data_IF_296289126999
#
_entry.id   IF_296289126999
#
_cell.length_a   1.000
_cell.length_b   1.000
_cell.length_c   1.000
_cell.angle_alpha   90.00
_cell.angle_beta   90.00
_cell.angle_gamma   90.00
#
_symmetry.space_group_name_H-M   'P 1'
#
loop_
_entity.id
_entity.type
_entity.pdbx_description
1 polymer ?
#
# COMPACT_ATOMS: atom_id res chain seq x y z
N UNK A 1 8.12 -12.97 8.02
CA UNK A 1 6.89 -12.79 6.73
C UNK A 1 5.43 -12.26 7.47
N UNK A 2 5.13 -13.41 8.50
CA UNK A 2 3.36 -13.21 8.72
C UNK A 2 3.56 -11.36 9.81
N UNK A 3 4.55 -11.01 10.49
CA UNK A 3 4.18 -10.00 11.60
C UNK A 3 4.22 -8.81 10.63
N UNK A 4 5.27 -8.85 9.49
CA UNK A 4 5.15 -7.91 7.96
C UNK A 4 3.57 -7.81 7.43
N UNK A 5 3.39 -9.04 7.09
CA UNK A 5 2.08 -8.93 6.56
C UNK A 5 0.76 -8.67 7.43
N UNK A 6 0.80 -8.88 8.75
CA UNK A 6 -0.32 -8.36 10.25
C UNK A 6 -0.03 -7.26 9.98
N UNK A 7 1.22 -6.22 10.03
CA UNK A 7 1.55 -4.49 9.85
C UNK A 7 1.02 -4.46 9.01
N UNK A 8 1.12 -4.59 7.40
CA UNK A 8 0.65 -4.04 6.45
C UNK A 8 -1.54 -4.04 6.54
N UNK A 9 -1.06 -5.59 6.95
CA UNK A 9 -3.28 -5.77 7.24
C UNK A 9 -3.57 -4.35 8.20
N UNK A 10 -2.99 -4.10 9.00
CA UNK A 10 -3.54 -3.65 10.40
C UNK A 10 -3.24 -1.69 9.81
N UNK A 11 -2.36 -1.42 8.72
CA UNK A 11 -2.13 -0.17 8.27
C UNK A 11 -3.89 -0.19 7.08
N UNK A 12 -3.51 -0.89 6.45
CA UNK A 12 -4.84 -1.02 5.68
C UNK A 12 -5.98 -1.10 6.14
N UNK A 13 -6.57 -1.68 7.36
CA UNK A 13 -8.14 -1.13 8.06
C UNK A 13 -7.69 -0.11 8.41
N UNK A 14 -7.04 0.36 9.18
CA UNK A 14 -6.52 2.09 10.26
C UNK A 14 -6.90 2.97 8.63
N UNK A 15 -6.43 2.68 7.56
CA UNK A 15 -6.94 3.46 6.45
C UNK A 15 -8.34 3.73 6.10
N UNK A 16 -8.73 2.55 5.82
CA UNK A 16 -10.36 2.45 5.86
C UNK A 16 -11.45 2.77 6.81
N UNK A 17 -11.01 2.68 8.24
CA UNK A 17 -12.07 2.88 9.10
C UNK A 17 -10.94 2.72 10.61
N UNK A 18 -11.47 4.17 11.44
CA UNK A 18 -10.05 4.20 12.71
C UNK A 18 -11.14 3.78 13.66
N UNK A 19 -12.38 3.01 13.30
CA UNK A 19 -13.08 2.09 14.55
C UNK A 19 -12.14 1.01 15.19
N UNK A 20 -12.11 1.16 16.44
CA UNK A 20 -11.64 0.26 17.21
C UNK A 20 -11.99 -1.19 16.90
N UNK A 21 -13.46 -1.17 17.00
CA UNK A 21 -13.94 -2.47 16.61
C UNK A 21 -13.36 -3.32 15.45
N UNK A 22 -13.43 -2.43 14.05
CA UNK A 22 -12.51 -3.22 13.08
C UNK A 22 -11.38 -3.67 13.41
N UNK A 23 -10.79 -3.35 14.45
CA UNK A 23 -9.51 -3.62 14.35
C UNK A 23 -9.24 -4.75 15.36
N UNK A 24 -9.97 -4.81 15.94
CA UNK A 24 -10.71 -5.92 17.22
C UNK A 24 -10.61 -7.48 16.13
N UNK A 25 -11.18 -6.90 15.30
CA UNK A 25 -12.16 -8.02 15.11
C UNK A 25 -11.04 -8.85 14.02
N UNK A 26 -10.18 -7.87 13.02
CA UNK A 26 -9.35 -7.84 12.51
C UNK A 26 -8.04 -9.15 13.22
N UNK A 27 -7.51 -8.20 14.54
CA UNK A 27 -6.72 -9.28 15.49
C UNK A 27 -7.54 -10.59 15.62
N UNK A 28 -8.56 -10.85 15.82
CA UNK A 28 -8.99 -12.38 16.13
C UNK A 28 -9.38 -13.46 15.15
N UNK A 29 -9.38 -12.94 13.81
CA UNK A 29 -9.79 -13.46 12.47
C UNK A 29 -8.27 -13.88 11.97
N UNK A 30 -7.27 -12.79 12.49
CA UNK A 30 -5.56 -13.27 11.73
C UNK A 30 -5.19 -14.66 13.19
N UNK A 31 -5.71 -14.35 14.29
CA UNK A 31 -5.25 -15.47 15.23
C UNK A 31 -5.61 -16.75 15.17
N UNK A 32 -7.06 -16.40 14.58
CA UNK A 32 -7.94 -17.99 13.72
C UNK A 32 -7.70 -18.40 12.50
N UNK A 33 -6.76 -17.69 12.56
CA UNK A 33 -6.24 -18.27 10.50
C UNK A 33 -5.29 -18.46 10.71
N UNK A 34 -4.07 -18.37 11.85
CA UNK A 34 -3.01 -18.79 12.49
C UNK A 34 -3.33 -20.30 12.83
N UNK A 35 -4.50 -20.46 13.60
CA UNK A 35 -5.08 -21.77 14.45
C UNK A 35 -5.17 -22.81 12.62
N UNK A 36 -5.89 -22.03 11.80
CA UNK A 36 -6.29 -22.98 11.13
C UNK A 36 -5.54 -22.98 9.98
N UNK A 37 -4.63 -22.70 9.82
CA UNK A 37 -3.25 -22.67 8.92
C UNK A 37 -2.50 -23.73 9.79
N UNK A 38 -2.62 -24.09 10.98
CA UNK A 38 -1.76 -25.27 11.93
C UNK A 38 -2.67 -26.58 11.74
N UNK A 39 -3.78 -26.16 11.25
CA UNK A 39 -4.36 -27.81 11.51
C UNK A 39 -5.01 -28.03 10.08
N UNK A 40 -5.14 -27.28 9.16
CA UNK A 40 -5.56 -27.64 7.62
C UNK A 40 -4.33 -28.05 6.99
N UNK A 41 -4.70 -28.85 5.78
CA UNK A 41 -3.76 -29.17 4.64
C UNK A 41 -3.35 -27.64 4.42
N UNK A 42 -1.79 -27.45 3.66
CA UNK A 42 -1.45 -26.41 3.55
C UNK A 42 -1.85 -26.12 2.04
N UNK A 43 -2.72 -26.44 1.11
CA UNK A 43 -3.16 -26.68 0.06
C UNK A 43 -3.85 -25.10 -0.16
N UNK A 44 -5.08 -25.27 0.55
CA UNK A 44 -5.98 -24.45 0.65
C UNK A 44 -6.05 -23.49 1.17
N UNK A 45 -5.17 -22.91 2.00
CA UNK A 45 -4.65 -21.76 2.57
C UNK A 45 -3.48 -21.28 1.50
N UNK A 46 -2.98 -21.84 0.53
CA UNK A 46 -2.11 -21.42 -0.52
C UNK A 46 -2.94 -20.81 -1.64
N UNK A 47 -3.73 -21.86 -2.26
CA UNK A 47 -4.38 -21.09 -3.05
C UNK A 47 -5.50 -20.23 -3.08
N UNK A 48 -6.16 -20.06 -1.47
CA UNK A 48 -6.37 -18.82 -0.87
C UNK A 48 -5.83 -17.58 -0.93
N UNK A 49 -4.48 -17.79 -0.16
CA UNK A 49 -3.77 -16.51 -0.15
C UNK A 49 -3.36 -16.58 -2.21
N UNK A 50 -2.50 -17.42 -2.93
CA UNK A 50 -2.28 -16.90 -4.46
C UNK A 50 -3.35 -16.19 -5.03
N UNK A 51 -5.02 -16.84 -4.99
CA UNK A 51 -6.17 -15.63 -5.57
C UNK A 51 -5.78 -14.62 -5.02
N UNK A 52 -6.02 -13.94 -3.57
CA UNK A 52 -5.70 -12.72 -2.92
C UNK A 52 -4.88 -12.02 -3.63
N UNK A 53 -3.50 -12.05 -3.56
CA UNK A 53 -2.88 -11.91 -3.80
C UNK A 53 -2.60 -11.12 -5.10
N UNK A 54 -2.97 -12.27 -6.32
CA UNK A 54 -3.48 -11.71 -7.65
C UNK A 54 -4.46 -10.68 -7.48
N UNK A 55 -5.53 -10.82 -7.08
CA UNK A 55 -6.46 -9.55 -6.64
C UNK A 55 -5.93 -8.31 -6.65
N UNK A 56 -4.92 -8.32 -5.33
CA UNK A 56 -4.07 -6.89 -4.77
C UNK A 56 -3.28 -6.57 -5.93
N UNK A 57 -1.85 -7.52 -6.67
CA UNK A 57 -1.52 -6.94 -7.53
C UNK A 57 -2.18 -6.35 -8.72
N UNK A 58 -3.00 -6.87 -9.25
CA UNK A 58 -4.06 -6.41 -10.37
C UNK A 58 -4.67 -4.96 -9.97
N UNK A 59 -5.41 -4.82 -8.34
CA UNK A 59 -5.30 -3.54 -8.23
C UNK A 59 -4.27 -2.33 -8.31
N UNK A 60 -3.08 -2.92 -7.90
CA UNK A 60 -2.17 -2.19 -7.40
C UNK A 60 -1.09 -1.58 -8.73
N UNK A 61 -1.46 -2.59 -10.14
CA UNK A 61 -0.48 -2.07 -10.83
C UNK A 61 -1.59 -1.25 -11.69
N UNK A 62 -3.37 -1.13 -11.78
CA UNK A 62 -3.85 -0.41 -12.13
C UNK A 62 -3.40 0.81 -11.81
N UNK A 63 -3.16 0.85 -10.25
CA UNK A 63 -3.15 2.55 -9.71
C UNK A 63 -2.39 2.86 -10.00
N UNK A 64 -1.23 2.46 -10.12
CA UNK A 64 0.54 2.55 -10.68
C UNK A 64 0.68 3.09 -12.15
N UNK A 65 -0.12 2.76 -12.97
CA UNK A 65 -0.84 2.59 -14.30
C UNK A 65 -1.26 3.73 -14.61
N UNK A 66 -2.52 4.17 -13.78
CA UNK A 66 -3.12 5.74 -13.73
C UNK A 66 -2.20 6.47 -13.00
N UNK A 67 -1.69 6.59 -11.93
CA UNK A 67 -0.60 7.53 -11.50
C UNK A 67 0.62 7.53 -12.27
N UNK A 68 1.12 6.79 -13.18
CA UNK A 68 2.50 6.87 -13.78
C UNK A 68 2.59 8.39 -14.46
N UNK A 69 1.77 9.16 -15.16
CA UNK A 69 1.73 10.70 -15.34
C UNK A 69 2.87 11.11 -13.94
N UNK A 70 2.00 11.59 -13.35
CA UNK A 70 2.10 12.13 -11.52
C UNK A 70 3.57 11.56 -11.06
N UNK A 71 3.57 9.73 -11.26
CA UNK A 71 4.71 9.85 -11.08
C UNK A 71 6.48 10.18 -11.69
N UNK A 72 6.13 10.07 -13.13
CA UNK A 72 6.80 10.63 -14.20
C UNK A 72 7.39 12.05 -13.60
N UNK A 73 6.55 12.50 -13.82
CA UNK A 73 6.86 13.89 -13.30
C UNK A 73 7.47 14.70 -12.30
N UNK A 74 7.06 13.99 -11.09
CA UNK A 74 7.45 14.31 -10.08
C UNK A 74 9.29 13.72 -10.11
N UNK A 75 9.48 12.47 -10.73
CA UNK A 75 11.17 12.41 -10.79
C UNK A 75 11.80 13.15 -11.63
N UNK A 76 11.19 13.56 -12.95
CA UNK A 76 11.83 14.98 -13.53
C UNK A 76 12.23 16.11 -12.78
N UNK A 77 11.33 16.03 -12.00
CA UNK A 77 11.45 17.51 -10.85
C UNK A 77 12.40 17.66 -10.03
N UNK A 78 12.37 16.33 -9.53
CA UNK A 78 13.72 15.75 -8.76
C UNK A 78 14.84 15.64 -8.99
N UNK A 79 14.87 15.03 -10.63
CA UNK A 79 16.23 15.02 -11.03
C UNK A 79 16.69 16.72 -11.46
N UNK A 80 15.90 16.97 -12.46
CA UNK A 80 16.39 18.62 -12.29
C UNK A 80 17.05 19.04 -11.52
N UNK A 81 15.90 19.25 -10.22
CA UNK A 81 16.88 20.03 -8.83
C UNK A 81 18.07 19.04 -8.86
N UNK A 82 18.50 18.18 -8.64
CA UNK A 82 19.58 17.34 -8.28
C UNK A 82 20.79 17.45 -9.25
N UNK A 83 20.48 17.93 -10.51
CA UNK A 83 21.22 18.24 -11.58
C UNK A 83 21.40 19.85 -11.44
N UNK A 84 20.77 20.57 -11.27
CA UNK A 84 20.86 21.70 -10.68
C UNK A 84 22.40 21.96 -9.11
N UNK A 85 22.50 20.97 -8.50
CA UNK A 85 22.90 20.68 -7.39
C UNK A 85 22.75 21.15 -6.40
N UNK A 86 21.06 21.60 -6.12
CA UNK A 86 20.15 22.02 -5.23
C UNK A 86 19.95 20.83 -4.37
N UNK A 87 19.46 20.94 -2.85
CA UNK A 87 18.44 20.29 -2.40
C UNK A 87 17.66 20.30 -2.67
N UNK A 88 16.76 19.05 -3.59
CA UNK A 88 15.62 18.56 -3.69
C UNK A 88 14.60 18.66 -3.44
N UNK A 89 13.42 19.83 -3.36
CA UNK A 89 12.56 20.02 -2.32
C UNK A 89 11.23 19.60 -3.59
N UNK A 90 10.25 18.89 -2.78
CA UNK A 90 9.09 18.94 -4.07
C UNK A 90 8.30 19.89 -3.30
N UNK A 91 7.60 20.68 -4.77
CA UNK A 91 6.49 21.53 -4.68
C UNK A 91 5.23 21.26 -5.45
N UNK A 92 4.10 20.80 -5.02
CA UNK A 92 3.03 20.52 -6.27
C UNK A 92 2.80 21.24 -7.61
N UNK A 93 3.21 22.62 -7.79
CA UNK A 93 3.21 23.26 -8.86
C UNK A 93 4.59 23.29 -9.53
N UNK A 94 4.99 22.51 -9.07
CA UNK A 94 6.41 22.93 -10.51
C UNK A 94 6.06 21.03 -11.87
N UNK A 95 4.80 20.33 -10.98
CA UNK A 95 4.66 19.08 -11.84
C UNK A 95 2.66 19.40 -11.99
N UNK A 96 2.28 20.74 -11.85
CA UNK A 96 1.10 21.30 -12.04
C UNK A 96 0.07 19.96 -11.40
N UNK A 97 0.50 19.70 -10.17
CA UNK A 97 -1.12 19.40 -9.27
C UNK A 97 -1.25 20.44 -8.34
N UNK A 98 -2.35 20.12 -8.17
CA UNK A 98 -3.42 21.55 -7.31
C UNK A 98 -4.17 20.83 -6.40
N UNK A 99 -4.01 19.67 -5.79
CA UNK A 99 -4.67 18.76 -5.18
C UNK A 99 -3.96 17.98 -3.73
N UNK A 100 -2.94 18.49 -3.55
CA UNK A 100 -2.52 18.10 -2.33
C UNK A 100 -2.73 18.55 -0.77
N UNK A 101 -2.92 17.73 0.27
CA UNK A 101 -3.16 18.47 1.20
C UNK A 101 -1.84 18.35 2.16
N UNK A 102 -0.74 17.96 1.90
CA UNK A 102 0.33 18.01 2.73
C UNK A 102 1.53 19.19 2.38
N UNK A 103 1.64 18.90 0.76
CA UNK A 103 2.69 19.06 0.15
C UNK A 103 2.34 20.67 -0.73
N UNK A 104 2.51 22.06 -0.47
CA UNK A 104 2.32 22.98 -1.23
C UNK A 104 3.38 23.65 -2.29
#
# INVERSE_FOLDING_TARGET
SIVGNYFYAEANILFISKNKVFLTIFRIAAAFMVLLGALNSMDIAWSLADITMGLEAVVNIIAIFLLSRIAFNCLRDYEDQKAKGIDPVFHEKNIGLNDTDVWK
#
